data_IF_424815630656
#
_entry.id   IF_424815630656
#
_cell.length_a   1.000
_cell.length_b   1.000
_cell.length_c   1.000
_cell.angle_alpha   90.00
_cell.angle_beta   90.00
_cell.angle_gamma   90.00
#
_symmetry.space_group_name_H-M   'P 1'
#
loop_
_entity.id
_entity.type
_entity.pdbx_description
1 polymer ?
#
# COMPACT_ATOMS: atom_id res chain seq x y z
N UNK A 1 -36.84 49.23 4.14
CA UNK A 1 -36.26 48.70 4.96
C UNK A 1 -36.00 47.05 4.82
N UNK A 2 -37.14 46.90 5.23
CA UNK A 2 -37.50 44.95 5.07
C UNK A 2 -36.90 44.29 4.06
N UNK A 3 -37.25 44.16 2.25
CA UNK A 3 -36.96 44.31 1.70
C UNK A 3 -34.99 44.00 1.38
N UNK A 4 -33.97 44.59 2.20
CA UNK A 4 -32.44 45.21 2.31
C UNK A 4 -32.25 43.43 3.42
N UNK A 5 -33.11 43.31 4.34
CA UNK A 5 -32.40 42.61 5.54
C UNK A 5 -33.27 40.23 4.79
N UNK A 6 -34.06 40.54 3.77
CA UNK A 6 -34.60 39.90 3.23
C UNK A 6 -33.13 39.33 2.01
N UNK A 7 -32.66 39.71 1.19
CA UNK A 7 -31.58 39.86 0.72
C UNK A 7 -30.57 38.93 0.91
N UNK A 8 -30.03 39.74 2.23
CA UNK A 8 -28.66 39.19 3.26
C UNK A 8 -28.76 38.32 3.88
N UNK A 9 -29.92 37.51 4.13
CA UNK A 9 -30.49 36.01 4.58
C UNK A 9 -29.98 35.02 3.17
N UNK A 10 -30.61 35.75 2.19
CA UNK A 10 -30.33 34.15 1.03
C UNK A 10 -29.07 34.50 0.88
N UNK A 11 -28.60 35.31 0.56
CA UNK A 11 -26.69 35.25 0.57
C UNK A 11 -25.89 34.42 1.85
N UNK A 12 -26.25 34.14 2.79
CA UNK A 12 -26.06 33.54 3.86
C UNK A 12 -26.29 32.03 3.76
N UNK A 13 -27.68 31.33 2.87
CA UNK A 13 -27.79 30.42 2.83
C UNK A 13 -27.11 29.97 1.99
N UNK A 14 -26.71 30.87 0.47
CA UNK A 14 -25.80 29.91 -0.40
C UNK A 14 -24.68 29.98 -0.36
N UNK A 15 -23.71 30.48 1.38
CA UNK A 15 -22.40 30.22 1.61
C UNK A 15 -22.63 28.62 2.45
N UNK A 16 -23.64 28.06 2.44
CA UNK A 16 -23.42 26.50 2.95
C UNK A 16 -23.39 25.43 2.33
N UNK A 17 -22.47 24.85 2.83
CA UNK A 17 -21.72 23.83 1.42
C UNK A 17 -21.42 23.24 0.21
N UNK A 18 -20.10 24.45 0.34
CA UNK A 18 -19.35 23.52 -0.58
C UNK A 18 -18.16 22.70 0.19
N UNK A 19 -18.59 21.52 0.98
CA UNK A 19 -17.78 20.86 1.72
C UNK A 19 -17.03 20.76 0.59
N UNK A 20 -15.62 20.67 0.59
CA UNK A 20 -14.49 20.44 -0.31
C UNK A 20 -14.55 19.01 0.14
N UNK A 21 -14.85 18.02 -0.87
CA UNK A 21 -14.28 16.63 -0.72
C UNK A 21 -13.01 16.42 -0.06
N UNK A 22 -13.11 16.17 1.66
CA UNK A 22 -11.59 15.95 1.62
C UNK A 22 -11.04 14.58 1.43
N UNK A 23 -10.25 14.93 0.78
CA UNK A 23 -9.63 13.49 -0.01
C UNK A 23 -9.08 12.85 1.18
N UNK A 24 -9.69 11.28 1.35
CA UNK A 24 -9.49 10.51 2.25
C UNK A 24 -7.76 10.73 2.22
N UNK A 25 -7.32 10.50 4.14
CA UNK A 25 -5.51 10.29 4.05
C UNK A 25 -4.90 9.17 3.58
N UNK A 26 -5.35 8.03 2.45
CA UNK A 26 -4.78 7.39 1.52
C UNK A 26 -3.20 7.58 1.18
N UNK A 27 -2.44 6.74 1.17
CA UNK A 27 -1.43 6.84 0.62
C UNK A 27 -0.66 5.66 0.17
N UNK A 28 -1.54 5.57 -1.76
CA UNK A 28 -1.01 4.09 -2.19
C UNK A 28 0.45 4.05 -2.54
N UNK A 29 1.00 2.83 -1.76
CA UNK A 29 2.28 2.58 -1.84
C UNK A 29 2.40 1.64 -3.24
N UNK A 30 1.52 0.93 -3.81
CA UNK A 30 1.76 -0.31 -4.32
C UNK A 30 2.27 0.10 -5.97
N UNK A 31 1.96 1.43 -6.62
CA UNK A 31 3.04 1.71 -7.34
C UNK A 31 4.65 1.92 -7.66
N UNK A 32 4.44 1.88 -6.12
CA UNK A 32 5.79 2.42 -5.40
C UNK A 32 6.95 1.38 -5.75
N UNK A 33 5.81 0.15 -5.03
CA UNK A 33 6.34 -1.30 -4.73
C UNK A 33 6.92 -1.72 -6.24
N UNK A 34 5.85 -1.43 -7.07
CA UNK A 34 5.98 -2.25 -8.38
C UNK A 34 7.19 -1.77 -9.16
N UNK A 35 7.29 -0.23 -9.09
CA UNK A 35 8.68 0.46 -9.90
C UNK A 35 9.93 0.25 -9.10
N UNK A 36 9.95 0.06 -8.17
CA UNK A 36 10.69 -0.97 -6.79
C UNK A 36 11.52 -2.37 -7.79
N UNK A 37 10.58 -3.45 -7.82
CA UNK A 37 10.49 -4.11 -7.79
C UNK A 37 11.00 -4.95 -9.44
N UNK A 38 10.51 -3.73 -10.17
CA UNK A 38 10.87 -3.28 -11.58
C UNK A 38 12.33 -3.32 -11.56
N UNK A 39 13.02 -2.35 -10.71
CA UNK A 39 14.31 -1.89 -10.80
C UNK A 39 15.76 -2.90 -10.75
N UNK A 40 14.58 -3.76 -9.55
CA UNK A 40 15.90 -4.78 -8.83
C UNK A 40 15.71 -5.77 -9.45
N UNK A 41 14.69 -6.19 -10.66
CA UNK A 41 14.83 -7.22 -11.94
C UNK A 41 15.88 -6.91 -13.26
N UNK A 42 15.54 -5.68 -13.35
CA UNK A 42 16.19 -4.75 -14.55
C UNK A 42 17.79 -4.93 -13.93
N UNK A 43 17.88 -4.39 -12.48
CA UNK A 43 19.32 -4.11 -12.39
C UNK A 43 19.86 -5.49 -11.49
N UNK A 44 19.50 -6.59 -11.84
CA UNK A 44 20.04 -7.64 -11.06
C UNK A 44 21.30 -8.13 -11.25
N UNK A 45 21.70 -7.88 -12.85
CA UNK A 45 23.23 -8.53 -12.70
C UNK A 45 24.29 -7.09 -12.05
N UNK A 46 23.66 -5.57 -11.97
CA UNK A 46 24.41 -4.64 -11.85
C UNK A 46 25.02 -4.84 -10.15
N UNK A 47 23.78 -5.89 -9.39
CA UNK A 47 24.24 -6.05 -7.86
C UNK A 47 24.02 -7.01 -7.37
N UNK A 48 24.13 -8.30 -8.31
CA UNK A 48 24.08 -9.81 -7.97
C UNK A 48 25.84 -10.00 -7.83
N UNK A 49 26.35 -10.93 -6.89
CA UNK A 49 27.45 -11.27 -6.55
C UNK A 49 27.68 -12.69 -6.02
N UNK A 50 28.63 -13.48 -6.50
CA UNK A 50 28.18 -14.84 -6.11
C UNK A 50 28.38 -15.41 -4.52
N UNK A 51 28.65 -14.37 -3.59
CA UNK A 51 29.25 -14.10 -2.52
C UNK A 51 27.63 -13.97 -1.50
N UNK A 52 26.69 -13.08 -1.92
CA UNK A 52 25.85 -12.79 -1.26
C UNK A 52 24.29 -13.18 -2.02
N UNK A 53 24.77 -14.40 -3.18
CA UNK A 53 23.71 -15.07 -3.75
C UNK A 53 22.29 -15.98 -3.03
N UNK A 54 22.90 -16.61 -1.90
CA UNK A 54 22.08 -17.58 -0.98
C UNK A 54 21.09 -16.50 -0.44
N UNK A 55 21.45 -15.43 0.38
CA UNK A 55 21.14 -14.54 0.85
C UNK A 55 19.90 -13.86 0.44
N UNK A 56 20.63 -13.46 -0.95
CA UNK A 56 19.56 -12.64 -1.66
C UNK A 56 18.52 -13.28 -2.24
N UNK A 57 18.50 -14.69 -2.86
CA UNK A 57 17.92 -15.41 -3.11
C UNK A 57 16.42 -15.73 -1.40
N UNK A 58 17.67 -15.94 -0.79
CA UNK A 58 16.29 -15.91 0.70
C UNK A 58 15.69 -14.95 1.08
N UNK A 59 16.20 -13.55 0.58
CA UNK A 59 15.42 -12.33 1.14
C UNK A 59 14.39 -12.37 -0.20
N UNK A 60 14.82 -12.22 -1.43
CA UNK A 60 13.72 -12.45 -2.31
C UNK A 60 12.52 -13.41 -2.32
N UNK A 61 13.15 -14.47 -1.81
CA UNK A 61 11.55 -15.62 -1.29
C UNK A 61 10.50 -14.86 -0.24
N UNK A 62 11.12 -14.54 0.99
CA UNK A 62 10.53 -14.20 1.81
C UNK A 62 9.99 -13.02 1.81
N UNK A 63 10.56 -11.73 1.10
CA UNK A 63 9.00 -10.89 0.54
C UNK A 63 8.10 -11.23 -0.30
N UNK A 64 8.84 -11.79 -1.18
CA UNK A 64 7.67 -12.35 -2.02
C UNK A 64 6.58 -13.45 -1.15
N UNK A 65 6.48 -14.00 -0.41
CA UNK A 65 6.06 -14.90 0.42
C UNK A 65 4.96 -13.81 1.53
N UNK A 66 5.57 -12.86 1.99
CA UNK A 66 4.99 -11.64 2.90
C UNK A 66 3.88 -11.22 1.73
N UNK A 67 4.53 -10.27 0.66
CA UNK A 67 3.19 -9.48 -0.64
C UNK A 67 2.38 -10.60 -0.37
N UNK A 68 2.71 -11.95 -0.80
CA UNK A 68 1.55 -12.90 -1.18
C UNK A 68 0.33 -13.07 -0.06
N UNK A 69 0.89 -12.73 0.91
CA UNK A 69 0.20 -13.16 2.75
C UNK A 69 -0.35 -11.53 2.68
N UNK A 70 0.09 -10.64 2.61
CA UNK A 70 -0.84 -9.38 2.72
C UNK A 70 -1.88 -9.01 1.75
N UNK A 71 -1.16 -9.35 0.10
CA UNK A 71 -2.25 -9.28 -1.20
C UNK A 71 -3.47 -10.32 -0.94
N UNK A 72 -3.31 -11.17 0.16
CA UNK A 72 -4.55 -12.27 0.14
C UNK A 72 -5.61 -11.83 1.29
N UNK A 73 -4.37 -11.47 1.86
CA UNK A 73 -5.42 -11.12 3.33
C UNK A 73 -6.81 -9.82 2.77
N UNK A 74 -5.76 -8.81 2.28
CA UNK A 74 -6.33 -7.61 0.98
C UNK A 74 -7.56 -7.65 0.40
N UNK A 75 -7.72 -8.58 -0.19
CA UNK A 75 -8.84 -9.60 -1.33
C UNK A 75 -9.68 -10.05 -0.32
N UNK A 76 -9.34 -10.73 0.64
CA UNK A 76 -10.28 -11.34 1.18
C UNK A 76 -11.29 -10.33 2.41
N UNK A 77 -10.75 -9.90 3.09
CA UNK A 77 -11.23 -8.75 3.89
C UNK A 77 -12.26 -7.76 2.39
N UNK A 78 -11.74 -7.10 1.57
CA UNK A 78 -12.37 -6.22 0.71
C UNK A 78 -14.08 -7.54 -0.13
N UNK A 79 -13.69 -8.75 -0.25
CA UNK A 79 -14.58 -9.03 -0.22
C UNK A 79 -15.73 -9.68 0.73
N UNK A 80 -15.00 -9.73 1.74
CA UNK A 80 -15.73 -9.93 2.54
C UNK A 80 -16.92 -8.67 3.29
N UNK A 81 -16.53 -7.42 3.09
CA UNK A 81 -16.78 -5.97 3.17
C UNK A 81 -18.44 -6.30 1.93
N UNK A 82 -17.93 -6.86 0.58
CA UNK A 82 -19.33 -6.62 -0.47
C UNK A 82 -20.22 -7.54 -0.23
N UNK A 83 -19.14 -9.09 0.48
CA UNK A 83 -20.20 -10.28 0.41
C UNK A 83 -21.29 -10.25 2.00
N UNK A 84 -21.07 -9.53 2.69
CA UNK A 84 -22.17 -9.03 4.15
C UNK A 84 -22.30 -7.57 3.92
N UNK A 85 -22.19 -7.24 2.94
CA UNK A 85 -23.21 -5.71 2.85
C UNK A 85 -22.75 -4.75 3.84
N UNK A 86 -20.99 -4.96 4.54
CA UNK A 86 -21.06 -4.10 5.44
C UNK A 86 -20.82 -2.53 5.52
N UNK A 87 -21.43 -1.95 6.51
CA UNK A 87 -21.96 0.04 6.00
C UNK A 87 -20.32 0.68 6.52
N UNK A 88 -20.20 1.65 6.04
CA UNK A 88 -19.36 2.66 6.09
C UNK A 88 -19.55 3.12 7.00
N UNK A 89 -18.16 3.44 7.94
CA UNK A 89 -18.12 3.90 9.56
C UNK A 89 -18.26 2.72 10.69
N UNK A 90 -18.21 1.70 10.76
CA UNK A 90 -17.90 0.40 11.07
C UNK A 90 -16.08 0.31 11.19
N UNK A 91 -16.08 0.28 12.70
CA UNK A 91 -14.70 0.00 13.13
C UNK A 91 -13.77 -1.77 13.24
N UNK A 92 -13.35 -1.76 12.62
CA UNK A 92 -12.37 -3.19 12.54
C UNK A 92 -11.27 -3.50 12.67
N UNK A 93 -10.62 -2.90 14.11
CA UNK A 93 -9.56 -2.68 14.32
C UNK A 93 -8.64 -3.75 14.82
N UNK A 94 -9.48 -4.92 14.42
CA UNK A 94 -8.49 -6.24 14.13
C UNK A 94 -7.54 -6.51 13.11
N UNK A 95 -8.51 -6.63 12.88
CA UNK A 95 -8.58 -6.79 10.55
C UNK A 95 -7.49 -5.43 10.10
N UNK A 96 -7.52 -4.61 11.00
CA UNK A 96 -6.79 -3.49 10.52
C UNK A 96 -5.70 -3.51 11.19
N UNK A 97 -5.25 -3.71 12.09
CA UNK A 97 -3.96 -4.74 12.77
C UNK A 97 -2.92 -5.37 12.40
N UNK A 98 -3.97 -6.66 11.73
CA UNK A 98 -3.30 -7.33 10.77
C UNK A 98 -3.08 -7.06 9.70
N UNK A 99 -3.50 -6.11 8.90
CA UNK A 99 -2.60 -5.52 8.12
C UNK A 99 -1.79 -4.96 8.06
N UNK A 100 -2.01 -4.02 9.17
CA UNK A 100 -0.54 -3.00 9.54
C UNK A 100 1.11 -4.35 9.57
N UNK A 101 0.31 -4.94 10.43
CA UNK A 101 1.77 -6.25 11.08
C UNK A 101 1.98 -6.67 9.59
N UNK A 102 1.01 -7.41 8.76
CA UNK A 102 1.42 -7.73 7.48
C UNK A 102 2.36 -7.01 6.45
N UNK A 103 2.24 -5.69 6.61
CA UNK A 103 2.70 -4.73 5.80
C UNK A 103 4.15 -4.52 6.87
N UNK A 104 4.25 -4.56 7.88
CA UNK A 104 5.66 -4.18 8.87
C UNK A 104 6.02 -5.82 8.71
N UNK A 105 5.75 -6.34 8.25
CA UNK A 105 6.62 -7.74 7.70
C UNK A 105 6.91 -8.01 6.43
N UNK A 106 6.31 -6.73 5.24
CA UNK A 106 6.80 -6.45 3.96
C UNK A 106 8.12 -5.43 4.01
N UNK A 107 8.00 -4.55 4.80
CA UNK A 107 9.34 -3.80 5.00
C UNK A 107 10.37 -4.38 5.32
N UNK A 108 10.70 -4.90 6.50
CA UNK A 108 11.18 -5.80 7.23
C UNK A 108 12.08 -6.80 6.03
N UNK A 109 11.40 -7.08 5.50
CA UNK A 109 12.10 -8.00 4.07
C UNK A 109 12.52 -7.13 3.15
N UNK A 110 11.62 -6.24 2.59
CA UNK A 110 12.17 -4.72 2.01
C UNK A 110 13.60 -4.51 2.15
N UNK A 111 13.87 -4.26 3.35
CA UNK A 111 15.35 -3.79 4.22
C UNK A 111 16.11 -4.69 3.62
N UNK A 112 16.27 -6.29 4.32
CA UNK A 112 16.93 -6.94 3.86
C UNK A 112 17.16 -7.31 2.66
N UNK A 113 16.07 -7.22 1.14
CA UNK A 113 16.78 -6.96 -0.15
C UNK A 113 17.56 -5.79 -0.19
N UNK A 114 17.17 -4.33 -0.09
CA UNK A 114 17.81 -3.25 0.03
C UNK A 114 19.27 -3.53 0.38
N UNK A 115 19.19 -4.14 1.90
CA UNK A 115 20.99 -4.20 2.09
C UNK A 115 21.76 -4.83 1.55
N UNK A 116 21.35 -5.74 0.60
CA UNK A 116 21.72 -6.57 -0.55
C UNK A 116 22.10 -5.71 -1.47
N UNK A 117 21.55 -4.74 -2.18
CA UNK A 117 21.86 -4.15 -3.58
C UNK A 117 22.72 -3.08 -3.90
N UNK A 118 22.96 -2.43 -5.11
CA UNK A 118 23.62 -1.11 -4.85
C UNK A 118 23.47 -0.24 -4.42
N UNK A 119 23.93 1.09 -4.25
CA UNK A 119 23.44 2.01 -3.64
C UNK A 119 22.44 2.79 -4.04
N UNK A 120 22.19 2.98 -5.26
CA UNK A 120 20.74 3.43 -5.95
C UNK A 120 19.89 2.87 -5.57
N UNK A 121 19.81 1.51 -5.90
CA UNK A 121 18.28 1.03 -5.35
C UNK A 121 18.23 0.60 -3.72
N UNK A 122 19.71 0.82 -3.28
CA UNK A 122 19.12 0.69 -1.59
C UNK A 122 18.44 2.28 -1.25
N UNK A 123 18.89 3.36 -2.08
CA UNK A 123 18.40 4.33 -1.33
C UNK A 123 16.94 4.58 -1.74
N UNK A 124 16.65 3.98 -2.90
CA UNK A 124 14.95 3.95 -3.55
C UNK A 124 14.25 3.07 -2.39
N UNK A 125 14.68 2.18 -2.37
CA UNK A 125 13.99 1.28 -1.46
C UNK A 125 13.72 1.50 0.28
N UNK A 126 14.93 2.47 0.53
CA UNK A 126 14.95 2.79 2.20
C UNK A 126 13.85 4.71 1.80
N UNK A 127 14.05 5.08 1.07
CA UNK A 127 12.70 5.73 0.90
C UNK A 127 11.59 5.11 0.76
N UNK A 128 11.05 4.14 0.32
CA UNK A 128 10.10 3.74 0.14
C UNK A 128 9.96 2.80 1.39
N UNK A 129 10.44 2.19 2.06
CA UNK A 129 10.30 1.88 3.34
C UNK A 129 10.25 2.87 4.08
N UNK A 130 10.48 3.77 4.57
CA UNK A 130 10.36 5.40 5.45
C UNK A 130 9.31 5.65 5.01
N UNK A 131 8.58 5.96 3.77
CA UNK A 131 7.78 6.06 3.00
C UNK A 131 6.27 5.59 4.09
N UNK A 132 6.23 4.26 4.09
CA UNK A 132 5.59 3.10 4.73
C UNK A 132 5.36 3.30 6.06
N UNK A 133 6.86 2.76 6.86
CA UNK A 133 6.90 3.33 7.97
C UNK A 133 5.84 4.29 8.72
N UNK A 134 6.37 5.06 7.77
CA UNK A 134 5.70 6.66 8.62
C UNK A 134 3.89 6.45 8.43
N UNK A 135 3.64 6.02 7.16
CA UNK A 135 2.33 5.86 6.58
C UNK A 135 1.59 4.78 8.40
N UNK A 136 2.29 3.91 8.48
CA UNK A 136 1.53 2.54 9.27
C UNK A 136 1.76 3.46 11.13
N UNK A 137 2.94 4.13 11.12
CA UNK A 137 3.33 5.00 12.53
C UNK A 137 2.66 6.15 12.69
N UNK A 138 1.60 6.24 11.69
CA UNK A 138 0.74 7.72 11.70
C UNK A 138 -0.39 8.02 12.66
N UNK A 139 -0.59 7.13 13.45
CA UNK A 139 -2.01 7.09 14.58
C UNK A 139 -2.83 7.31 14.49
N UNK A 140 -3.34 6.81 12.94
CA UNK A 140 -4.52 6.53 12.10
C UNK A 140 -4.66 8.22 11.63
N UNK A 141 -3.83 9.44 11.42
CA UNK A 141 -3.89 10.37 10.28
C UNK A 141 -3.66 9.65 9.22
N UNK A 142 -2.83 8.98 9.11
CA UNK A 142 -2.98 8.14 7.39
C UNK A 142 -3.05 6.22 7.41
N UNK A 143 -3.46 5.91 5.66
CA UNK A 143 -3.63 4.66 5.42
C UNK A 143 -3.30 4.44 4.42
N UNK A 144 -2.77 2.81 4.39
CA UNK A 144 -2.11 2.62 2.73
C UNK A 144 -3.39 2.08 1.62
N UNK A 145 -4.21 2.19 2.02
CA UNK A 145 -5.23 2.08 1.01
C UNK A 145 -6.76 2.30 1.46
N UNK A 146 -8.12 2.53 0.41
CA UNK A 146 -8.87 2.68 1.28
C UNK A 146 -9.95 1.84 2.19
N UNK A 147 -9.72 0.62 2.04
CA UNK A 147 -9.88 -0.46 3.01
C UNK A 147 -9.45 -0.20 4.50
N UNK A 148 -7.94 0.03 4.51
CA UNK A 148 -7.50 0.22 5.98
C UNK A 148 -8.64 1.60 6.61
N UNK A 149 -8.94 2.66 5.47
CA UNK A 149 -9.51 3.74 6.07
C UNK A 149 -10.92 3.08 6.41
N UNK A 150 -11.21 2.19 5.35
CA UNK A 150 -12.46 1.75 5.99
C UNK A 150 -12.80 1.16 7.46
N UNK A 151 -11.60 0.41 7.35
CA UNK A 151 -11.60 -0.55 8.70
C UNK A 151 -10.91 0.27 10.23
N UNK A 152 -10.80 1.22 9.80
CA UNK A 152 -10.35 2.59 10.50
C UNK A 152 -11.85 3.08 11.15
N UNK A 153 -13.09 3.50 10.34
CA UNK A 153 -14.55 3.63 10.75
C UNK A 153 -14.56 5.16 10.14
N UNK A 154 -13.41 5.01 8.51
CA UNK A 154 -13.45 6.45 7.95
C UNK A 154 -15.31 5.92 7.00
N UNK A 155 -15.70 7.24 6.60
CA UNK A 155 -16.90 6.83 5.61
C UNK A 155 -16.12 6.94 4.14
N UNK A 156 -15.58 5.47 3.80
CA UNK A 156 -15.20 5.04 2.59
C UNK A 156 -16.27 4.17 1.54
N UNK A 157 -16.44 4.82 0.57
CA UNK A 157 -17.35 4.39 -0.02
C UNK A 157 -17.15 3.00 -0.82
N UNK A 158 -18.20 2.13 -0.69
CA UNK A 158 -17.59 0.56 -1.71
C UNK A 158 -17.31 0.59 -3.00
N UNK A 159 -17.50 1.65 -3.42
CA UNK A 159 -16.87 1.97 -4.90
C UNK A 159 -15.61 1.86 -4.80
N UNK A 160 -15.02 2.78 -3.92
CA UNK A 160 -13.34 3.17 -3.89
C UNK A 160 -12.92 2.20 -3.21
N UNK A 161 -13.81 1.70 -2.33
CA UNK A 161 -12.66 0.12 -1.79
C UNK A 161 -12.99 -0.71 -3.06
N UNK A 162 -13.22 -0.90 -4.19
CA UNK A 162 -13.46 -2.07 -5.40
C UNK A 162 -12.28 -1.59 -6.18
N UNK A 163 -12.55 -0.01 -6.47
CA UNK A 163 -11.38 0.83 -7.11
C UNK A 163 -9.79 0.37 -6.92
N UNK A 164 -9.35 0.75 -5.43
CA UNK A 164 -8.23 0.46 -4.87
C UNK A 164 -7.96 -0.74 -4.77
N UNK A 165 -9.00 -1.69 -4.53
CA UNK A 165 -9.03 -2.72 -4.36
C UNK A 165 -7.89 -4.17 -5.96
N UNK A 166 -9.16 -3.09 -6.64
CA UNK A 166 -8.40 -3.86 -8.23
C UNK A 166 -7.18 -3.46 -8.41
N UNK A 167 -6.72 -2.02 -8.30
CA UNK A 167 -5.79 -1.36 -8.85
C UNK A 167 -4.44 -1.89 -7.88
N UNK A 168 -4.72 -2.02 -6.77
CA UNK A 168 -3.48 -2.52 -5.81
C UNK A 168 -3.50 -3.77 -5.91
N UNK A 169 -4.21 -4.58 -5.90
CA UNK A 169 -4.05 -5.93 -6.38
C UNK A 169 -3.21 -7.01 -8.04
N UNK A 170 -3.97 -5.71 -8.94
CA UNK A 170 -2.88 -6.10 -9.86
C UNK A 170 -1.40 -5.98 -10.15
N UNK A 171 -1.02 -4.57 -9.15
CA UNK A 171 0.35 -3.88 -9.16
C UNK A 171 1.27 -4.84 -8.01
N UNK A 172 0.42 -5.61 -7.07
CA UNK A 172 0.94 -6.29 -6.10
C UNK A 172 1.26 -7.91 -6.55
N UNK A 173 0.10 -8.31 -7.39
CA UNK A 173 0.57 -9.55 -7.97
C UNK A 173 1.89 -9.12 -9.09
N UNK A 174 1.48 -8.61 -10.03
CA UNK A 174 2.72 -7.87 -10.84
C UNK A 174 3.91 -8.25 -10.03
N UNK A 175 4.44 -7.01 -8.64
CA UNK A 175 5.23 -7.35 -7.78
C UNK A 175 5.98 -8.92 -7.69
N UNK A 176 4.78 -9.39 -7.38
CA UNK A 176 5.10 -10.95 -6.79
C UNK A 176 5.71 -11.69 -7.99
N UNK A 177 5.38 -11.26 -9.10
CA UNK A 177 5.63 -12.03 -9.95
C UNK A 177 7.15 -11.57 -10.74
N UNK A 178 7.40 -10.62 -10.55
CA UNK A 178 8.69 -9.86 -11.00
C UNK A 178 9.48 -10.69 -9.91
N UNK A 179 9.28 -10.32 -8.80
CA UNK A 179 10.19 -10.99 -7.67
C UNK A 179 10.68 -12.48 -7.82
N UNK A 180 9.57 -13.24 -8.34
CA UNK A 180 9.70 -14.13 -8.79
C UNK A 180 10.74 -14.57 -9.76
N UNK A 181 10.89 -14.06 -10.74
CA UNK A 181 11.58 -13.85 -11.62
C UNK A 181 12.52 -13.43 -11.41
N UNK A 182 13.14 -12.91 -10.57
CA UNK A 182 14.49 -12.23 -10.06
C UNK A 182 15.22 -13.14 -9.10
N UNK A 183 14.39 -13.81 -8.79
CA UNK A 183 14.47 -14.69 -7.76
C UNK A 183 15.02 -16.41 -8.43
N UNK A 184 14.60 -16.31 -9.62
CA UNK A 184 14.91 -17.53 -10.89
C UNK A 184 15.88 -17.22 -11.18
N UNK A 185 16.25 -15.91 -12.22
CA UNK A 185 17.70 -15.18 -12.34
C UNK A 185 19.00 -15.99 -11.47
N UNK A 186 18.70 -14.94 -9.85
CA UNK A 186 19.48 -14.88 -9.19
C UNK A 186 20.11 -16.85 -8.76
N UNK A 187 19.16 -17.76 -8.71
CA UNK A 187 19.33 -19.01 -8.33
C UNK A 187 19.70 -19.99 -10.15
N UNK A 188 19.63 -19.17 -10.92
CA UNK A 188 20.50 -19.66 -12.39
C UNK A 188 21.64 -18.68 -12.10
N UNK A 189 22.35 -18.18 -11.46
CA UNK A 189 23.69 -17.92 -11.59
C UNK A 189 24.15 -18.43 -10.52
N UNK A 190 24.06 -18.61 -9.46
CA UNK A 190 24.57 -19.13 -8.68
C UNK A 190 24.94 -21.02 -9.12
N UNK A 191 24.33 -21.61 -9.67
CA UNK A 191 24.56 -23.10 -10.58
C UNK A 191 25.79 -22.26 -11.27
#
# INVERSE_FOLDING_TARGET
>A
MIFRRILTFAIVLLSATNSFAQTLPVVDVSLSLLNWTKHLDADVDKYFTKEKGQELSRSFGLLKKNLITYMKTRKNLSDNIFRNNIAPGKKDPENLETLKTQMGDVIREMRNVTDLTNNELRAEGDRLNDKIFNVLNSEGTQYLSNLEAFLAGLDVSKRDIALDASVAYDRLQQSINILASTEDKINRKMK
#
